data_IF_976526095351
#
_entry.id   IF_976526095351
#
_cell.length_a   1.000
_cell.length_b   1.000
_cell.length_c   1.000
_cell.angle_alpha   90.00
_cell.angle_beta   90.00
_cell.angle_gamma   90.00
#
_symmetry.space_group_name_H-M   'P 1'
#
loop_
_entity.id
_entity.type
_entity.pdbx_description
1 polymer ?
#
# COMPACT_ATOMS: atom_id res chain seq x y z
N UNK A 1 9.51 18.73 14.88
CA UNK A 1 9.50 17.60 13.86
C UNK A 1 9.05 16.71 14.55
N UNK A 2 9.74 15.29 15.34
CA UNK A 2 9.42 14.29 16.14
C UNK A 2 8.08 14.61 16.41
N UNK A 3 7.62 15.40 17.48
CA UNK A 3 6.29 15.45 17.73
C UNK A 3 5.27 15.89 16.97
N UNK A 4 5.17 16.61 15.87
CA UNK A 4 4.38 16.59 15.32
C UNK A 4 4.01 15.71 14.16
N UNK A 5 4.98 14.87 13.96
CA UNK A 5 5.11 13.55 13.31
C UNK A 5 3.89 12.47 13.61
N UNK A 6 4.48 12.73 15.75
CA UNK A 6 3.84 11.83 16.35
C UNK A 6 2.39 12.15 16.37
N UNK A 7 1.64 13.42 16.42
CA UNK A 7 0.83 13.94 16.76
C UNK A 7 -0.56 13.87 15.41
N UNK A 8 0.76 13.34 14.07
CA UNK A 8 -0.36 13.56 12.85
C UNK A 8 -0.44 12.05 12.92
N UNK A 9 0.55 11.14 12.96
CA UNK A 9 0.00 9.79 13.48
C UNK A 9 -0.89 9.33 14.30
N UNK A 10 -1.01 9.62 15.30
CA UNK A 10 -1.92 9.53 16.58
C UNK A 10 -3.54 10.21 16.07
N UNK A 11 -3.36 11.51 15.70
CA UNK A 11 -4.83 12.07 14.93
C UNK A 11 -5.55 10.66 13.70
N UNK A 12 -4.42 10.46 12.81
CA UNK A 12 -5.02 9.38 11.78
C UNK A 12 -5.36 8.36 12.31
N UNK A 13 -4.28 7.58 13.11
CA UNK A 13 -4.66 6.12 13.92
C UNK A 13 -6.26 6.32 14.47
N UNK A 14 -6.36 7.06 15.08
CA UNK A 14 -8.03 7.83 15.85
C UNK A 14 -8.99 7.92 14.67
N UNK A 15 -8.51 8.47 14.04
CA UNK A 15 -9.80 8.79 12.72
C UNK A 15 -9.93 7.17 12.39
N UNK A 16 -9.06 6.18 11.68
CA UNK A 16 -9.18 5.12 11.14
C UNK A 16 -9.66 4.49 11.96
N UNK A 17 -9.30 4.44 13.26
CA UNK A 17 -10.33 3.26 14.46
C UNK A 17 -11.59 3.51 14.37
N UNK A 18 -12.15 4.85 13.88
CA UNK A 18 -13.40 5.30 14.69
C UNK A 18 -13.93 5.05 13.08
N UNK A 19 -12.86 5.32 11.83
CA UNK A 19 -14.20 4.98 10.25
C UNK A 19 -13.32 3.45 10.34
N UNK A 20 -13.88 2.64 11.49
CA UNK A 20 -13.07 1.09 10.86
C UNK A 20 -13.80 0.46 9.58
N UNK A 21 -15.04 1.17 9.20
CA UNK A 21 -15.45 0.88 8.12
C UNK A 21 -14.97 0.58 6.42
N UNK A 22 -13.75 1.70 6.66
CA UNK A 22 -12.79 2.14 5.45
C UNK A 22 -11.89 1.29 5.71
N UNK A 23 -10.99 0.63 6.96
CA UNK A 23 -10.26 -0.41 6.70
C UNK A 23 -10.76 -1.95 6.26
N UNK A 24 -12.06 -1.85 6.73
CA UNK A 24 -12.72 -3.08 7.41
C UNK A 24 -12.88 -3.21 5.41
N UNK A 25 -13.61 -2.44 4.46
CA UNK A 25 -13.47 -2.52 2.93
C UNK A 25 -12.38 -3.06 2.61
N UNK A 26 -11.18 -2.25 2.38
CA UNK A 26 -9.97 -2.45 2.34
C UNK A 26 -9.67 -4.05 2.77
N UNK A 27 -9.32 -4.87 3.51
CA UNK A 27 -9.10 -5.91 4.06
C UNK A 27 -10.00 -7.18 3.57
N UNK A 28 -11.40 -6.49 3.57
CA UNK A 28 -12.75 -7.46 2.99
C UNK A 28 -12.55 -7.46 1.06
N UNK A 29 -12.16 -6.51 1.02
CA UNK A 29 -11.78 -6.58 -0.96
C UNK A 29 -10.53 -7.67 -0.86
N UNK A 30 -9.34 -7.64 -0.28
CA UNK A 30 -8.55 -8.12 -0.56
C UNK A 30 -8.88 -9.72 0.12
N UNK A 31 -8.93 -9.70 0.79
CA UNK A 31 -9.77 -11.66 1.24
C UNK A 31 -10.46 -12.22 -0.09
N UNK A 32 -11.60 -11.23 -0.61
CA UNK A 32 -12.46 -11.83 -1.73
C UNK A 32 -11.71 -11.90 -3.09
N UNK A 33 -10.83 -10.76 -3.14
CA UNK A 33 -9.63 -11.05 -4.22
C UNK A 33 -9.19 -12.51 -4.45
N UNK A 34 -8.43 -12.38 -3.61
CA UNK A 34 -7.50 -13.21 -3.09
C UNK A 34 -8.60 -15.37 -3.33
N UNK A 35 -9.75 -15.26 -2.73
CA UNK A 35 -10.49 -16.94 -2.42
C UNK A 35 -11.17 -16.43 -3.66
N UNK A 36 -11.56 -15.39 -4.65
CA UNK A 36 -11.74 -15.79 -5.60
C UNK A 36 -11.06 -16.30 -6.54
N UNK A 37 -9.74 -16.53 -6.77
CA UNK A 37 -8.61 -17.49 -7.30
C UNK A 37 -8.39 -18.80 -7.46
N UNK A 38 -8.89 -19.58 -6.34
CA UNK A 38 -9.09 -20.92 -6.36
C UNK A 38 -10.57 -21.13 -6.61
N UNK A 39 -11.60 -20.41 -6.71
CA UNK A 39 -12.86 -21.01 -6.69
C UNK A 39 -13.00 -20.78 -8.16
N UNK A 40 -12.35 -19.75 -8.94
CA UNK A 40 -12.59 -19.15 -10.41
C UNK A 40 -11.60 -20.48 -11.45
N UNK A 41 -10.28 -21.13 -10.38
CA UNK A 41 -9.62 -22.07 -11.50
C UNK A 41 -9.58 -23.50 -11.41
N UNK A 42 -10.09 -23.82 -10.01
CA UNK A 42 -10.46 -24.85 -9.75
C UNK A 42 -9.32 -25.84 -8.29
N UNK A 43 -9.48 -26.82 -8.05
CA UNK A 43 -8.87 -27.42 -6.93
C UNK A 43 -7.63 -28.13 -7.35
N UNK A 44 -7.02 -27.73 -8.71
CA UNK A 44 -5.71 -28.23 -8.91
C UNK A 44 -4.34 -27.57 -8.16
N UNK A 45 -3.99 -28.20 -6.98
CA UNK A 45 -2.91 -27.56 -5.69
C UNK A 45 -1.94 -26.89 -6.26
N UNK A 46 -1.19 -27.92 -7.50
CA UNK A 46 -0.33 -27.76 -7.94
C UNK A 46 0.36 -26.17 -8.49
N UNK A 47 -1.01 -26.06 -9.47
CA UNK A 47 -1.12 -24.28 -10.12
C UNK A 47 -1.45 -23.49 -8.73
N UNK A 48 -2.26 -23.56 -8.06
CA UNK A 48 -2.64 -22.56 -6.99
C UNK A 48 -1.15 -22.49 -6.25
N UNK A 49 -0.06 -23.21 -5.73
CA UNK A 49 0.56 -22.80 -5.28
C UNK A 49 1.51 -21.97 -5.79
N UNK A 50 1.70 -22.52 -7.17
CA UNK A 50 2.45 -21.76 -8.31
C UNK A 50 2.07 -20.15 -8.66
N UNK A 51 0.97 -19.92 -8.52
CA UNK A 51 0.76 -18.09 -8.82
C UNK A 51 0.17 -17.78 -7.23
N UNK A 52 0.09 -18.32 -6.40
CA UNK A 52 -0.38 -17.51 -4.94
C UNK A 52 0.72 -16.36 -4.52
N UNK A 53 1.90 -16.63 -4.51
CA UNK A 53 2.77 -14.97 -4.81
C UNK A 53 2.19 -13.88 -5.57
N UNK A 54 2.02 -14.21 -6.87
CA UNK A 54 1.69 -13.16 -7.64
C UNK A 54 -0.17 -12.58 -7.49
N UNK A 55 -0.75 -13.82 -7.68
CA UNK A 55 -2.33 -13.53 -6.34
C UNK A 55 -2.15 -12.39 -5.35
N UNK A 56 -1.44 -12.77 -4.52
CA UNK A 56 -1.41 -11.94 -3.33
C UNK A 56 -1.27 -10.90 -3.04
N UNK A 57 0.33 -10.07 -4.15
CA UNK A 57 0.51 -9.38 -4.63
C UNK A 57 -0.53 -8.28 -5.37
N UNK A 58 -1.01 -8.73 -6.54
CA UNK A 58 -2.05 -8.30 -7.18
C UNK A 58 -3.03 -7.99 -6.36
N UNK A 59 -3.65 -8.72 -5.55
CA UNK A 59 -4.86 -8.56 -4.31
C UNK A 59 -4.95 -7.42 -3.62
N UNK A 60 -2.94 -7.04 -3.05
CA UNK A 60 -2.81 -6.09 -2.08
C UNK A 60 -2.84 -5.15 -2.83
N UNK A 61 -1.71 -4.96 -3.70
CA UNK A 61 -2.00 -3.66 -4.77
C UNK A 61 -3.18 -2.86 -5.06
N UNK A 62 -4.14 -4.24 -5.16
CA UNK A 62 -5.71 -3.45 -5.84
C UNK A 62 -5.96 -2.96 -4.43
N UNK A 63 -6.20 -3.45 -3.42
CA UNK A 63 -6.89 -2.94 -1.93
C UNK A 63 -6.09 -2.07 -1.54
N UNK A 64 -4.41 -2.01 -2.08
CA UNK A 64 -3.98 -0.20 -1.39
C UNK A 64 -4.65 0.86 -2.31
N UNK A 65 -4.64 0.42 -3.55
CA UNK A 65 -5.53 1.56 -4.72
C UNK A 65 -6.83 2.08 -3.84
N UNK A 66 -7.81 0.95 -3.58
CA UNK A 66 -8.98 1.40 -3.28
C UNK A 66 -8.92 2.25 -2.11
N UNK A 67 -7.79 2.49 -1.09
CA UNK A 67 -8.22 3.02 0.25
C UNK A 67 -7.56 4.77 -0.52
N UNK A 68 -6.04 4.76 -1.37
CA UNK A 68 -5.66 5.91 -1.45
C UNK A 68 -6.53 7.46 -1.77
N UNK A 69 -7.85 6.91 -2.58
CA UNK A 69 -8.44 8.31 -2.31
C UNK A 69 -8.63 8.77 -0.89
N UNK A 70 -8.89 8.23 0.40
CA UNK A 70 -9.42 8.78 1.58
C UNK A 70 -7.75 9.75 2.07
N UNK A 71 -7.18 9.31 1.48
CA UNK A 71 -5.64 9.81 2.44
C UNK A 71 -5.60 11.43 2.95
N UNK A 72 -6.00 11.85 1.58
CA UNK A 72 -6.37 13.35 1.91
C UNK A 72 -7.50 13.78 1.62
N UNK A 73 -8.54 13.61 0.80
CA UNK A 73 -10.22 13.25 1.06
C UNK A 73 -10.64 13.95 2.03
N UNK A 74 -10.71 13.81 3.19
CA UNK A 74 -11.45 13.77 4.34
C UNK A 74 -10.72 14.92 5.39
N UNK A 75 -9.32 15.40 5.04
CA UNK A 75 -8.69 16.47 5.72
C UNK A 75 -8.94 17.69 4.23
N UNK A 76 -9.28 17.22 2.93
CA UNK A 76 -9.46 18.59 2.12
C UNK A 76 -11.03 18.91 2.22
N UNK A 77 -11.87 18.14 2.45
CA UNK A 77 -13.45 18.20 2.24
C UNK A 77 -13.72 18.89 3.71
N UNK A 78 -13.03 18.80 5.02
CA UNK A 78 -13.55 19.47 6.48
C UNK A 78 -12.34 20.75 6.40
N UNK A 79 -11.56 21.09 5.68
CA UNK A 79 -10.70 22.31 6.18
C UNK A 79 -9.59 22.28 6.39
N UNK A 80 -9.23 20.89 6.89
CA UNK A 80 -8.22 20.57 7.61
C UNK A 80 -6.43 20.58 6.80
N UNK A 81 -6.71 20.17 5.67
CA UNK A 81 -5.71 20.12 5.15
C UNK A 81 -5.51 21.63 4.81
N UNK A 82 -6.17 22.84 4.17
CA UNK A 82 -5.64 24.04 4.40
C UNK A 82 -4.80 24.80 5.69
N UNK A 83 -5.33 24.38 7.18
CA UNK A 83 -4.56 25.05 8.16
C UNK A 83 -3.47 23.81 8.08
N UNK A 84 -3.26 22.67 7.57
CA UNK A 84 -1.77 22.16 7.43
C UNK A 84 -0.72 22.85 6.58
N UNK A 85 -1.55 23.15 5.42
CA UNK A 85 -0.27 23.92 4.36
C UNK A 85 -0.23 25.68 4.95
N UNK A 86 -1.04 26.21 6.14
CA UNK A 86 -0.88 27.41 6.79
C UNK A 86 -0.08 27.51 7.71
N UNK A 87 0.15 26.13 7.85
CA UNK A 87 0.62 26.19 9.40
C UNK A 87 2.51 26.30 9.65
N UNK A 88 2.75 26.56 9.00
CA UNK A 88 4.54 27.06 8.62
C UNK A 88 5.17 26.13 9.23
N UNK A 89 4.52 24.79 9.34
CA UNK A 89 5.07 23.56 9.76
C UNK A 89 5.13 22.78 8.16
N UNK A 90 6.58 22.18 8.52
CA UNK A 90 6.68 21.33 7.19
C UNK A 90 6.21 20.46 6.81
N UNK A 91 5.24 20.65 5.47
CA UNK A 91 4.07 20.13 4.84
C UNK A 91 4.71 18.58 4.26
N UNK A 92 6.52 18.29 4.22
CA UNK A 92 7.02 16.65 4.18
C UNK A 92 7.24 15.94 5.61
N UNK A 93 6.65 16.48 6.58
CA UNK A 93 6.80 15.74 7.73
C UNK A 93 5.64 15.37 8.04
N UNK A 94 4.48 16.15 7.65
CA UNK A 94 2.84 15.73 7.87
C UNK A 94 2.49 15.04 7.30
N UNK A 95 3.03 14.66 5.44
CA UNK A 95 2.93 13.94 4.31
C UNK A 95 3.59 12.56 4.74
N UNK A 96 4.72 12.17 5.63
CA UNK A 96 5.27 10.51 5.68
C UNK A 96 4.65 10.60 7.16
N UNK A 97 3.98 11.29 7.93
CA UNK A 97 3.33 10.85 9.16
C UNK A 97 1.90 10.59 8.41
N UNK A 98 1.36 10.95 7.57
CA UNK A 98 -0.21 10.58 7.28
C UNK A 98 0.07 9.09 6.10
N UNK A 99 1.11 9.30 5.39
CA UNK A 99 1.41 8.41 4.72
C UNK A 99 2.23 6.71 5.73
N UNK A 100 2.69 6.90 6.38
CA UNK A 100 2.51 5.60 7.43
C UNK A 100 1.72 5.54 8.15
N UNK A 101 0.69 6.21 8.82
CA UNK A 101 -0.70 5.93 9.41
C UNK A 101 -1.16 5.28 8.73
N UNK A 102 -1.18 5.77 6.84
CA UNK A 102 -2.24 4.68 6.15
C UNK A 102 -1.30 3.16 5.86
N UNK A 103 0.05 3.02 6.01
CA UNK A 103 0.76 2.23 5.61
C UNK A 103 0.07 1.22 7.11
N UNK A 104 0.05 1.76 7.82
CA UNK A 104 0.05 1.15 9.19
C UNK A 104 -1.36 0.41 9.23
N UNK A 105 -2.11 0.97 8.70
CA UNK A 105 -4.14 0.53 8.33
C UNK A 105 -4.34 -0.14 7.63
N UNK A 106 -3.53 -0.10 6.23
CA UNK A 106 -3.63 -0.98 5.28
C UNK A 106 -2.45 -1.92 4.73
N UNK A 107 -1.06 -1.69 4.84
CA UNK A 107 0.11 -2.39 4.48
C UNK A 107 0.36 -3.37 5.81
N UNK A 108 0.23 -3.13 7.02
CA UNK A 108 0.07 -4.19 7.93
C UNK A 108 -0.90 -5.40 8.07
N UNK A 109 -2.12 -4.83 7.79
CA UNK A 109 -3.75 -6.35 8.13
C UNK A 109 -2.86 -6.86 6.82
N UNK A 110 -2.50 -6.45 5.06
CA UNK A 110 -2.96 -6.97 4.21
C UNK A 110 -1.57 -8.15 4.51
N UNK A 111 -0.56 -7.49 5.03
CA UNK A 111 0.84 -8.13 5.08
C UNK A 111 0.17 -9.47 6.05
N UNK A 112 -0.28 -9.16 7.72
CA UNK A 112 -0.77 -10.22 8.39
C UNK A 112 -1.51 -11.00 7.78
N UNK A 113 -2.56 -11.13 7.50
CA UNK A 113 -3.70 -12.03 6.48
C UNK A 113 -2.97 -12.49 5.18
N UNK A 114 -1.85 -11.97 4.53
CA UNK A 114 -1.25 -12.77 3.66
C UNK A 114 -0.96 -14.56 4.30
N UNK A 115 -0.39 -14.14 5.81
CA UNK A 115 -0.09 -15.42 6.26
C UNK A 115 -1.56 -15.72 5.93
N UNK A 116 -2.35 -16.30 6.04
CA UNK A 116 -3.29 -17.34 6.36
C UNK A 116 -3.58 -17.68 4.50
N UNK A 117 -3.40 -16.68 4.05
CA UNK A 117 -3.63 -17.07 2.56
C UNK A 117 -2.42 -18.10 2.15
N UNK A 118 -1.44 -17.97 2.70
CA UNK A 118 0.23 -18.95 2.54
C UNK A 118 -0.31 -20.49 3.04
N UNK A 119 -1.49 -20.85 4.16
CA UNK A 119 -2.09 -21.80 4.79
C UNK A 119 -3.01 -22.03 3.54
N UNK A 120 -4.00 -21.33 2.99
CA UNK A 120 -4.69 -21.56 1.86
C UNK A 120 -4.42 -22.36 0.71
N UNK A 121 -3.21 -21.65 0.40
CA UNK A 121 -2.72 -22.04 -0.91
C UNK A 121 -1.52 -23.47 -1.00
N UNK A 122 -1.59 -23.71 0.69
CA UNK A 122 -0.65 -24.37 1.20
C UNK A 122 0.96 -24.64 0.53
N UNK A 123 1.22 -23.60 1.17
CA UNK A 123 2.51 -22.86 0.50
C UNK A 123 3.67 -23.82 1.62
N UNK A 124 5.05 -23.71 1.19
CA UNK A 124 5.91 -24.04 2.41
C UNK A 124 6.50 -22.76 3.09
N UNK A 125 6.53 -23.35 4.25
CA UNK A 125 6.79 -22.02 5.34
C UNK A 125 7.75 -20.94 4.85
N UNK A 126 8.64 -21.42 4.31
CA UNK A 126 9.98 -20.64 3.92
C UNK A 126 9.20 -19.51 2.52
N UNK A 127 8.54 -20.35 1.71
CA UNK A 127 7.76 -19.56 0.53
C UNK A 127 6.89 -18.44 1.59
N UNK A 128 5.82 -18.75 2.38
CA UNK A 128 4.96 -18.08 3.13
C UNK A 128 5.85 -16.94 3.64
N UNK A 129 6.75 -16.71 4.59
CA UNK A 129 7.64 -16.07 5.54
C UNK A 129 8.44 -15.32 4.04
N UNK A 130 9.09 -15.50 3.09
CA UNK A 130 9.82 -14.59 2.36
C UNK A 130 8.10 -13.74 1.26
N UNK A 131 7.03 -14.39 0.98
CA UNK A 131 5.76 -13.51 0.79
C UNK A 131 5.44 -12.69 1.77
N UNK A 132 5.06 -12.79 3.44
CA UNK A 132 4.75 -11.69 3.92
C UNK A 132 6.08 -10.61 4.36
N UNK A 133 7.37 -11.33 4.09
CA UNK A 133 8.90 -10.36 4.28
C UNK A 133 8.80 -9.47 2.97
N UNK A 134 8.52 -9.41 1.63
CA UNK A 134 8.29 -8.88 0.89
C UNK A 134 7.36 -8.34 0.77
N UNK A 135 5.97 -8.22 1.08
CA UNK A 135 4.65 -7.48 1.32
C UNK A 135 5.06 -6.53 2.42
N UNK A 136 5.61 -6.61 3.76
CA UNK A 136 5.97 -6.30 4.71
C UNK A 136 7.13 -4.50 4.19
N UNK A 137 7.70 -5.15 3.48
CA UNK A 137 9.06 -4.16 2.78
C UNK A 137 8.25 -3.07 1.52
N UNK A 138 7.52 -4.15 0.72
CA UNK A 138 7.20 -3.58 -0.64
C UNK A 138 5.73 -2.44 -0.21
N UNK A 139 4.85 -2.74 0.97
CA UNK A 139 3.79 -2.50 0.82
C UNK A 139 3.95 -0.78 0.94
N UNK A 140 4.90 -0.40 1.87
CA UNK A 140 5.18 1.51 1.88
C UNK A 140 5.29 1.64 0.41
N UNK A 141 5.68 1.08 -0.46
CA UNK A 141 6.06 1.95 -1.51
C UNK A 141 4.32 2.13 -2.43
N UNK A 142 3.40 1.04 -2.30
CA UNK A 142 2.21 1.58 -2.58
C UNK A 142 1.14 2.80 -1.38
N UNK A 143 2.03 2.67 -0.14
CA UNK A 143 1.15 3.57 0.46
C UNK A 143 2.17 5.18 -0.01
N UNK A 144 3.46 5.35 -0.13
CA UNK A 144 4.12 6.68 -0.51
C UNK A 144 4.07 6.93 -2.34
N UNK A 145 3.97 5.85 -3.47
CA UNK A 145 3.86 6.17 -4.30
C UNK A 145 2.38 6.80 -4.56
N UNK A 146 1.60 5.87 -4.39
CA UNK A 146 0.12 6.63 -4.14
C UNK A 146 -0.38 7.57 -3.20
N UNK A 147 0.45 8.27 -2.51
CA UNK A 147 -0.20 9.72 -1.91
C UNK A 147 0.18 10.64 -3.19
N UNK A 148 1.11 10.55 -4.03
CA UNK A 148 1.83 11.44 -5.29
C UNK A 148 0.14 11.14 -5.94
N UNK A 149 -0.25 10.03 -6.16
CA UNK A 149 -1.72 9.84 -7.49
C UNK A 149 -2.55 10.61 -6.60
N UNK A 150 -2.86 10.24 -5.39
CA UNK A 150 -4.22 10.78 -4.13
C UNK A 150 -4.01 12.03 -4.19
N UNK A 151 -3.02 13.04 -3.74
CA UNK A 151 -2.64 14.01 -4.05
C UNK A 151 -2.78 15.08 -5.41
N UNK A 152 -2.44 14.59 -6.66
CA UNK A 152 -2.69 15.02 -7.74
C UNK A 152 -4.15 15.03 -8.44
N UNK A 153 -4.72 14.17 -7.53
CA UNK A 153 -6.11 13.97 -7.94
C UNK A 153 -7.55 15.04 -7.23
N UNK A 154 -6.65 15.28 -5.94
CA UNK A 154 -7.82 15.99 -5.09
C UNK A 154 -8.46 16.60 -5.60
N UNK A 155 -10.05 16.69 -5.18
CA UNK A 155 -10.81 17.85 -5.58
C UNK A 155 -11.41 17.47 -6.96
N UNK A 156 -10.63 16.94 -7.82
CA UNK A 156 -11.41 15.59 -9.26
C UNK A 156 -12.52 15.34 -9.22
N UNK A 157 -13.53 15.35 -9.84
CA UNK A 157 -14.65 14.30 -10.29
C UNK A 157 -14.18 13.42 -10.81
N UNK A 158 -14.19 12.16 -10.38
CA UNK A 158 -13.74 10.85 -10.48
C UNK A 158 -12.22 10.54 -10.46
N UNK A 159 -11.68 11.76 -9.18
CA UNK A 159 -9.98 11.04 -8.93
C UNK A 159 -9.59 10.32 -8.55
N UNK A 160 -10.53 8.97 -8.11
CA UNK A 160 -10.10 7.64 -7.47
C UNK A 160 -9.61 7.14 -8.59
N UNK A 161 -10.44 7.08 -10.07
CA UNK A 161 -10.03 6.24 -11.25
C UNK A 161 -8.97 6.83 -11.66
N UNK A 162 -8.84 8.47 -11.69
CA UNK A 162 -7.45 9.41 -12.06
C UNK A 162 -6.28 8.47 -11.49
N UNK A 163 -6.46 8.52 -10.40
CA UNK A 163 -4.87 7.92 -8.78
C UNK A 163 -4.69 7.17 -9.47
N UNK A 164 -5.72 5.66 -10.23
CA UNK A 164 -5.40 4.39 -10.01
C UNK A 164 -5.02 4.23 -11.40
N UNK A 165 -4.81 4.78 -12.51
CA UNK A 165 -4.50 5.12 -13.92
C UNK A 165 -3.00 5.96 -13.73
N UNK A 166 -2.82 6.54 -12.94
CA UNK A 166 -1.56 7.42 -12.87
C UNK A 166 -0.35 6.47 -12.30
N UNK A 167 -1.06 6.21 -10.81
CA UNK A 167 -0.19 5.17 -9.72
C UNK A 167 0.23 3.55 -10.27
N UNK A 168 -0.64 2.67 -10.81
CA UNK A 168 -0.68 1.39 -11.63
C UNK A 168 1.03 1.04 -12.34
N UNK A 169 1.25 2.15 -13.23
CA UNK A 169 2.47 1.72 -14.12
C UNK A 169 3.40 2.15 -12.94
N UNK A 170 3.53 2.65 -12.23
CA UNK A 170 4.35 3.13 -11.45
C UNK A 170 4.62 1.86 -10.04
N UNK A 171 3.20 1.08 -10.02
CA UNK A 171 3.56 -0.24 -9.11
C UNK A 171 4.31 -1.52 -9.38
N UNK A 172 3.85 -1.39 -10.90
CA UNK A 172 4.30 -2.53 -11.70
C UNK A 172 6.00 -3.21 -10.81
N UNK A 173 6.89 -2.60 -10.76
CA UNK A 173 8.16 -2.80 -10.71
C UNK A 173 8.44 -3.54 -8.58
N UNK A 174 7.66 -2.90 -8.02
CA UNK A 174 7.72 -3.65 -6.84
C UNK A 174 6.60 -4.86 -6.81
N UNK A 175 5.84 -5.10 -7.21
CA UNK A 175 4.61 -5.62 -7.73
C UNK A 175 5.79 -7.36 -8.34
N UNK A 176 6.54 -6.84 -9.01
CA UNK A 176 7.36 -7.90 -10.00
C UNK A 176 8.35 -8.54 -8.75
N UNK A 177 8.84 -7.85 -8.40
CA UNK A 177 10.14 -7.61 -7.27
C UNK A 177 9.78 -8.78 -5.82
N UNK A 178 8.39 -7.94 -5.59
CA UNK A 178 8.01 -8.46 -4.56
C UNK A 178 7.24 -9.71 -4.61
N UNK A 179 6.63 -10.47 -6.09
CA UNK A 179 5.83 -11.49 -5.99
C UNK A 179 7.24 -12.72 -6.45
N UNK A 180 8.24 -11.95 -7.48
CA UNK A 180 9.48 -12.65 -7.49
C UNK A 180 10.37 -13.43 -6.44
N UNK A 181 10.09 -12.64 -5.37
CA UNK A 181 10.89 -13.19 -4.08
C UNK A 181 10.23 -14.22 -3.84
N UNK A 182 9.07 -14.59 -3.35
CA UNK A 182 8.38 -15.39 -3.37
C UNK A 182 8.46 -16.93 -4.12
N UNK A 183 8.21 -16.79 -5.39
CA UNK A 183 8.67 -17.18 -6.63
C UNK A 183 9.42 -18.21 -6.49
N UNK A 184 10.68 -17.31 -6.50
CA UNK A 184 12.09 -17.86 -6.58
C UNK A 184 12.58 -18.65 -5.23
N UNK A 185 11.88 -18.26 -4.45
CA UNK A 185 12.18 -19.96 -3.31
C UNK A 185 11.30 -20.61 -3.34
N UNK A 186 10.52 -20.70 -4.08
CA UNK A 186 9.50 -21.84 -4.50
C UNK A 186 9.69 -22.59 -5.53
N UNK A 187 11.06 -22.42 -6.02
CA UNK A 187 11.74 -22.80 -7.21
C UNK A 187 13.25 -23.02 -6.77
N UNK A 188 13.59 -22.82 -5.42
CA UNK A 188 14.92 -23.54 -5.20
C UNK A 188 16.20 -22.25 -5.26
N UNK A 189 15.26 -21.22 -5.65
CA UNK A 189 16.42 -19.64 -6.00
C UNK A 189 16.47 -18.77 -4.62
N UNK A 190 17.62 -18.53 -4.69
CA UNK A 190 17.75 -17.05 -3.32
C UNK A 190 16.82 -16.33 -4.01
N UNK A 191 16.22 -15.35 -3.19
CA UNK A 191 15.43 -14.39 -3.36
C UNK A 191 16.19 -13.34 -2.43
N UNK A 192 18.01 -12.89 -2.44
CA UNK A 192 17.93 -12.00 -1.42
C UNK A 192 18.10 -10.59 -2.61
N UNK A 193 18.36 -10.89 -4.06
CA UNK A 193 18.43 -9.95 -5.02
C UNK A 193 17.11 -9.02 -5.29
N UNK A 194 15.58 -9.87 -5.15
CA UNK A 194 14.53 -9.65 -5.34
C UNK A 194 14.50 -8.34 -3.78
N UNK A 195 14.78 -8.91 -2.80
CA UNK A 195 15.00 -7.78 -1.64
C UNK A 195 15.37 -6.66 -1.81
N UNK A 196 16.58 -6.85 -2.03
CA UNK A 196 17.51 -5.69 -2.16
C UNK A 196 16.52 -4.23 -3.37
N UNK A 197 15.89 -5.00 -4.28
CA UNK A 197 15.44 -4.30 -5.07
C UNK A 197 13.73 -3.38 -4.75
N UNK A 198 13.64 -4.20 -4.00
CA UNK A 198 12.08 -4.06 -2.99
C UNK A 198 12.74 -3.30 -2.02
N UNK A 199 13.82 -3.18 -1.13
CA UNK A 199 14.49 -2.40 -0.47
C UNK A 199 14.50 -0.89 -1.34
N UNK A 200 15.42 -0.76 -2.22
CA UNK A 200 15.89 0.10 -2.79
C UNK A 200 14.75 1.07 -3.33
N UNK A 201 13.81 0.26 -3.95
CA UNK A 201 12.26 0.76 -4.74
C UNK A 201 11.83 1.80 -3.38
N UNK A 202 11.82 1.25 -2.26
CA UNK A 202 11.16 1.59 -1.20
C UNK A 202 12.10 2.37 -0.30
N UNK A 203 13.62 2.67 -0.09
CA UNK A 203 14.12 3.54 0.30
C UNK A 203 14.33 4.90 -0.62
N UNK A 204 14.35 5.02 -1.76
CA UNK A 204 14.38 5.88 -2.60
C UNK A 204 12.66 6.55 -2.99
N UNK A 205 11.33 5.16 -2.61
CA UNK A 205 9.87 5.97 -2.45
C UNK A 205 10.07 6.79 -1.11
N UNK A 206 10.48 6.44 -0.01
CA UNK A 206 10.82 7.63 1.33
C UNK A 206 11.29 8.78 0.85
N UNK A 207 12.30 8.85 0.24
CA UNK A 207 12.96 10.23 0.12
C UNK A 207 12.21 11.19 -0.90
N UNK A 208 11.58 10.09 -1.91
CA UNK A 208 11.67 10.91 -3.22
C UNK A 208 9.90 11.69 -2.93
N UNK A 209 8.88 10.04 -2.85
CA UNK A 209 7.44 10.79 -2.58
C UNK A 209 6.82 11.46 -1.82
N UNK A 210 7.39 11.74 -0.52
CA UNK A 210 6.90 12.87 0.05
C UNK A 210 7.04 14.28 -0.40
N UNK A 211 8.51 14.21 -1.12
CA UNK A 211 8.24 15.72 -1.32
C UNK A 211 7.77 16.24 -3.05
N UNK A 212 7.47 15.56 -3.31
CA UNK A 212 6.48 14.92 -4.63
C UNK A 212 5.30 15.71 -4.19
N UNK A 213 4.62 14.99 -3.22
CA UNK A 213 3.37 14.30 -2.40
C UNK A 213 3.03 16.06 -2.03
N UNK A 214 3.99 16.67 -1.50
CA UNK A 214 4.09 17.85 -0.75
C UNK A 214 3.70 18.66 -1.87
N UNK A 215 4.28 18.71 -2.73
CA UNK A 215 4.32 19.80 -4.31
C UNK A 215 3.23 19.27 -4.67
N UNK A 216 2.96 18.65 -4.94
CA UNK A 216 0.84 18.25 -4.97
C UNK A 216 0.40 18.61 -4.40
N UNK A 217 -0.07 18.75 -3.35
CA UNK A 217 -1.01 19.15 -2.62
C UNK A 217 -0.51 20.81 -2.49
N UNK A 218 0.50 21.55 -2.70
CA UNK A 218 0.33 22.88 -2.92
C UNK A 218 -0.28 23.29 -4.24
N UNK A 219 -0.59 22.36 -5.32
CA UNK A 219 -1.09 23.22 -6.21
C UNK A 219 -2.36 22.75 -6.61
N UNK A 220 -3.11 21.60 -5.68
CA UNK A 220 -4.24 21.24 -5.19
C UNK A 220 -5.10 22.10 -4.20
N UNK A 221 -4.46 23.00 -3.76
CA UNK A 221 -4.88 24.47 -3.03
C UNK A 221 -5.12 25.68 -3.67
N UNK A 222 -4.61 25.54 -4.59
CA UNK A 222 -4.50 26.84 -5.65
C UNK A 222 -5.82 27.16 -6.51
#
# INVERSE_FOLDING_TARGET
MFRLFLAVVRRDLKLALRQKSDVLNTVFFFIVVVTLVPLGIGPDQQLLRMIAPGVVWVAALLAALLSLPRLFANDFADGTLEQMLLSGEPLTVIVIAKVFAHWLTTGIPLTLISGLFALMFDLQADVALVMMSSLFIGTPVLSLVGSVGAALTLGLRGGSVLTSLLVLPLYIPVLIFGAGAAEAVAVGINSAAYFFIVGALTLFSLVVMPVATSAALRFASD
#
